data_IF_510559268333
#
_entry.id   IF_510559268333
#
_cell.length_a   1.000
_cell.length_b   1.000
_cell.length_c   1.000
_cell.angle_alpha   90.00
_cell.angle_beta   90.00
_cell.angle_gamma   90.00
#
_symmetry.space_group_name_H-M   'P 1'
#
loop_
_entity.id
_entity.type
_entity.pdbx_description
1 polymer ?
#
# COMPACT_ATOMS: atom_id res chain seq x y z
N UNK A 1 -1.83 -16.33 -10.13
CA UNK A 1 -2.16 -15.63 -8.94
C UNK A 1 -1.36 -15.41 -8.05
N UNK A 2 -0.28 -16.26 -7.32
CA UNK A 2 0.30 -15.56 -6.27
C UNK A 2 1.39 -14.93 -6.90
N UNK A 3 1.96 -15.66 -7.85
CA UNK A 3 3.22 -14.48 -9.12
C UNK A 3 2.85 -13.02 -9.08
N UNK A 4 1.21 -12.87 -9.61
CA UNK A 4 0.81 -11.63 -9.88
C UNK A 4 0.34 -10.71 -8.49
N UNK A 5 0.03 -11.31 -7.53
CA UNK A 5 0.10 -10.64 -6.46
C UNK A 5 1.43 -10.18 -5.74
N UNK A 6 2.83 -10.68 -5.90
CA UNK A 6 4.00 -10.70 -5.58
C UNK A 6 4.50 -9.50 -6.50
N UNK A 7 4.06 -9.37 -7.59
CA UNK A 7 4.33 -8.68 -8.90
C UNK A 7 4.03 -7.37 -8.25
N UNK A 8 2.43 -6.99 -8.03
CA UNK A 8 1.57 -5.80 -7.35
C UNK A 8 2.69 -5.30 -6.37
N UNK A 9 3.23 -6.58 -5.22
CA UNK A 9 3.75 -5.57 -4.17
C UNK A 9 4.90 -5.52 -4.69
N UNK A 10 5.87 -5.94 -5.34
CA UNK A 10 7.00 -5.34 -5.59
C UNK A 10 6.98 -4.15 -6.48
N UNK A 11 5.80 -3.79 -7.65
CA UNK A 11 5.49 -2.33 -7.73
C UNK A 11 5.29 -1.54 -7.08
N UNK A 12 4.33 -1.63 -6.21
CA UNK A 12 3.79 -0.58 -5.30
C UNK A 12 5.47 -0.29 -4.14
N UNK A 13 6.09 -0.92 -3.96
CA UNK A 13 7.44 -1.32 -3.12
C UNK A 13 8.56 -0.22 -3.68
N UNK A 14 8.76 -0.64 -5.36
CA UNK A 14 9.32 0.03 -6.33
C UNK A 14 9.01 1.76 -6.09
N UNK A 15 7.57 1.97 -6.23
CA UNK A 15 7.69 3.46 -6.39
C UNK A 15 7.60 4.12 -5.15
N UNK A 16 7.14 3.40 -3.91
CA UNK A 16 7.24 4.17 -2.58
C UNK A 16 8.93 4.51 -2.29
N UNK A 17 9.33 3.42 -2.83
CA UNK A 17 11.05 3.99 -3.00
C UNK A 17 11.69 4.94 -3.80
N UNK A 18 11.42 4.69 -4.35
CA UNK A 18 11.89 5.93 -5.75
C UNK A 18 11.39 7.38 -5.55
N UNK A 19 9.73 7.45 -5.09
CA UNK A 19 9.28 8.62 -4.51
C UNK A 19 10.08 9.25 -2.95
N UNK A 20 10.10 8.31 -2.36
CA UNK A 20 10.89 8.54 -1.05
C UNK A 20 12.04 9.40 -1.19
N UNK A 21 12.63 8.38 -1.84
CA UNK A 21 14.28 8.48 -2.20
C UNK A 21 14.13 10.27 -2.96
N UNK A 22 13.47 10.18 -3.73
CA UNK A 22 13.69 11.40 -4.42
C UNK A 22 12.71 12.77 -3.45
N UNK A 23 12.01 12.50 -2.60
CA UNK A 23 11.73 13.26 -1.89
C UNK A 23 12.61 13.62 -0.90
N UNK A 24 13.36 12.50 0.28
CA UNK A 24 13.94 12.76 1.05
C UNK A 24 14.98 13.35 0.71
N UNK A 25 15.63 13.43 -0.92
CA UNK A 25 16.87 14.42 -1.58
C UNK A 25 16.58 15.42 -1.44
N UNK A 26 15.67 15.75 -1.51
CA UNK A 26 14.74 17.44 -1.20
C UNK A 26 14.89 18.04 -0.43
N UNK A 27 14.67 17.33 0.63
CA UNK A 27 14.58 18.20 2.12
C UNK A 27 16.15 18.22 2.57
N UNK A 28 16.54 19.37 3.36
CA UNK A 28 17.24 19.98 3.53
C UNK A 28 18.52 19.31 4.86
N UNK A 29 19.25 18.66 4.73
CA UNK A 29 19.84 18.06 6.14
C UNK A 29 19.29 18.58 7.58
N UNK A 30 19.44 19.83 7.54
CA UNK A 30 19.18 19.90 9.35
C UNK A 30 17.51 19.93 9.54
N UNK A 31 16.64 19.36 8.37
CA UNK A 31 14.99 18.57 8.70
C UNK A 31 14.72 17.36 8.58
N UNK A 32 15.69 16.51 8.48
CA UNK A 32 15.73 15.24 8.75
C UNK A 32 17.07 14.27 9.29
N UNK A 33 16.90 13.51 9.15
CA UNK A 33 18.01 12.41 10.32
C UNK A 33 19.10 12.15 9.00
N UNK A 34 19.79 11.90 9.02
CA UNK A 34 21.11 11.36 8.27
C UNK A 34 20.93 10.11 7.49
N UNK A 35 20.27 10.12 6.23
CA UNK A 35 19.83 8.95 5.80
C UNK A 35 21.11 8.33 4.53
N UNK A 36 20.84 7.44 4.29
CA UNK A 36 21.98 6.59 3.31
C UNK A 36 21.29 6.54 2.38
N UNK A 37 21.16 7.92 1.19
CA UNK A 37 20.36 7.71 -0.38
C UNK A 37 21.40 6.61 -0.93
N UNK A 38 21.51 6.24 -1.96
CA UNK A 38 21.98 5.42 -2.62
C UNK A 38 21.26 5.40 -4.13
N UNK A 39 21.90 5.91 -4.78
CA UNK A 39 21.74 5.42 -6.44
C UNK A 39 21.68 4.16 -6.65
N UNK A 40 21.86 3.38 -6.37
CA UNK A 40 21.94 2.11 -6.19
C UNK A 40 20.32 1.07 -5.94
N UNK A 41 19.79 1.65 -5.37
CA UNK A 41 18.53 2.07 -4.85
C UNK A 41 17.45 1.98 -5.84
N UNK A 42 17.36 3.29 -6.37
CA UNK A 42 16.69 3.35 -7.11
C UNK A 42 17.01 3.05 -8.50
N UNK A 43 18.16 2.74 -9.24
CA UNK A 43 18.17 1.86 -9.82
C UNK A 43 17.60 0.62 -9.81
N UNK A 44 17.42 -0.08 -8.88
CA UNK A 44 17.24 -1.24 -8.58
C UNK A 44 15.48 -1.16 -8.21
N UNK A 45 15.28 -0.20 -7.60
CA UNK A 45 13.95 -0.07 -7.56
C UNK A 45 13.04 0.33 -9.30
N UNK A 46 13.59 1.05 -9.81
CA UNK A 46 13.38 1.24 -11.75
C UNK A 46 13.25 -0.11 -12.21
N UNK A 47 14.43 -0.62 -12.16
CA UNK A 47 14.24 -2.07 -12.92
C UNK A 47 13.64 -3.35 -12.20
N UNK A 48 12.78 -3.24 -11.06
CA UNK A 48 11.70 -3.64 -10.03
C UNK A 48 10.34 -3.29 -11.22
N UNK A 49 10.35 -1.83 -11.09
CA UNK A 49 9.33 -1.34 -11.60
C UNK A 49 8.49 -2.02 -13.33
N UNK A 50 10.02 -1.94 -13.72
CA UNK A 50 10.05 -2.62 -15.11
C UNK A 50 9.99 -4.55 -15.05
N UNK A 51 10.14 -5.09 -14.57
CA UNK A 51 10.00 -6.43 -14.39
C UNK A 51 8.91 -6.65 -13.18
N UNK A 52 8.04 -5.99 -11.91
CA UNK A 52 6.90 -6.22 -11.59
C UNK A 52 5.62 -5.55 -12.97
N UNK A 53 5.90 -4.34 -13.26
CA UNK A 53 5.00 -4.01 -14.19
C UNK A 53 4.36 -4.81 -15.28
N UNK A 54 5.32 -5.91 -15.81
CA UNK A 54 5.13 -6.75 -16.71
C UNK A 54 4.00 -7.72 -16.16
N UNK A 55 3.78 -8.21 -14.75
CA UNK A 55 2.57 -9.22 -15.11
C UNK A 55 1.17 -9.25 -15.40
N UNK A 56 0.62 -8.21 -15.64
CA UNK A 56 -0.48 -8.20 -16.15
C UNK A 56 -0.60 -8.70 -17.66
N UNK A 57 0.34 -7.69 -18.50
CA UNK A 57 0.76 -8.16 -19.56
C UNK A 57 0.93 -10.02 -20.01
N UNK A 58 1.64 -9.97 -19.43
CA UNK A 58 1.91 -11.64 -19.25
C UNK A 58 1.27 -12.77 -19.29
N UNK A 59 0.07 -12.13 -17.99
CA UNK A 59 -1.34 -12.61 -17.72
C UNK A 59 -2.05 -13.01 -18.80
N UNK A 60 -2.38 -11.75 -19.45
CA UNK A 60 -2.92 -11.54 -20.84
C UNK A 60 -2.57 -12.08 -22.23
N UNK A 61 -1.22 -12.27 -22.29
CA UNK A 61 -0.05 -13.07 -23.06
C UNK A 61 -0.23 -14.60 -23.04
N UNK A 62 -0.69 -14.92 -21.30
CA UNK A 62 -0.64 -16.32 -21.32
C UNK A 62 -2.09 -17.38 -22.08
N UNK A 63 -3.43 -16.07 -22.18
CA UNK A 63 -4.22 -16.54 -22.71
C UNK A 63 -4.32 -17.44 -24.04
N UNK A 64 -3.31 -16.46 -25.02
CA UNK A 64 -3.33 -16.88 -26.59
C UNK A 64 -2.07 -17.40 -26.63
N UNK A 65 -1.64 -18.31 -25.58
CA UNK A 65 -0.68 -19.42 -25.77
C UNK A 65 -0.93 -20.44 -26.41
N UNK A 66 -2.30 -20.90 -26.99
CA UNK A 66 -2.20 -22.16 -27.58
C UNK A 66 -2.17 -22.10 -29.48
N UNK A 67 -2.86 -20.49 -29.37
CA UNK A 67 -3.15 -20.02 -30.63
C UNK A 67 -1.60 -19.56 -31.33
N UNK A 68 -0.98 -18.55 -30.63
CA UNK A 68 0.12 -18.16 -31.18
C UNK A 68 1.50 -18.11 -30.20
N UNK A 69 1.64 -19.22 -29.74
CA UNK A 69 2.32 -19.10 -28.68
C UNK A 69 2.79 -18.23 -27.56
N UNK A 70 3.54 -18.12 -26.65
CA UNK A 70 4.20 -17.23 -25.66
C UNK A 70 4.88 -16.33 -26.42
N UNK A 71 5.47 -16.56 -27.28
CA UNK A 71 6.25 -15.62 -28.19
C UNK A 71 5.12 -14.85 -29.26
N UNK A 72 4.10 -15.17 -29.39
CA UNK A 72 3.10 -14.84 -30.77
C UNK A 72 1.93 -14.27 -29.60
N UNK A 73 1.89 -14.72 -28.31
CA UNK A 73 1.01 -13.73 -27.60
C UNK A 73 1.17 -12.59 -27.06
N UNK A 74 2.56 -12.38 -26.50
CA UNK A 74 3.32 -11.28 -25.73
C UNK A 74 3.03 -10.16 -27.33
N UNK A 75 3.32 -10.20 -28.15
CA UNK A 75 3.28 -10.02 -29.41
C UNK A 75 2.03 -9.20 -29.89
N UNK A 76 0.73 -10.13 -29.77
CA UNK A 76 -0.61 -9.54 -30.10
C UNK A 76 -1.06 -8.77 -28.83
N UNK A 77 -0.68 -8.84 -27.34
CA UNK A 77 -1.02 -8.05 -26.55
C UNK A 77 -0.55 -6.77 -26.96
N UNK A 78 1.12 -6.91 -26.97
CA UNK A 78 1.54 -5.38 -26.95
C UNK A 78 0.98 -4.45 -28.70
N UNK A 79 0.54 -5.79 -29.61
CA UNK A 79 0.23 -4.85 -30.76
C UNK A 79 -1.65 -4.19 -30.74
N UNK A 80 -2.62 -5.15 -30.16
CA UNK A 80 -3.94 -5.36 -30.21
C UNK A 80 -4.62 -4.71 -29.24
N UNK A 81 -4.06 -4.67 -27.49
CA UNK A 81 -4.68 -4.57 -26.43
C UNK A 81 -3.94 -3.37 -26.20
N UNK A 82 -4.75 -2.30 -25.70
CA UNK A 82 -4.34 -1.22 -24.83
C UNK A 82 -3.32 -1.45 -23.50
N UNK A 83 -4.02 -2.14 -23.14
CA UNK A 83 -2.44 -3.20 -21.71
C UNK A 83 -0.93 -3.18 -22.00
N UNK A 84 -0.64 -4.01 -23.11
CA UNK A 84 0.16 -4.22 -24.01
C UNK A 84 0.67 -2.85 -24.67
N UNK A 85 0.20 -2.07 -25.27
CA UNK A 85 0.41 -0.37 -25.48
C UNK A 85 1.38 0.03 -24.81
N UNK A 86 0.31 0.37 -23.71
CA UNK A 86 0.60 1.41 -22.46
C UNK A 86 1.65 0.70 -21.90
N UNK A 87 2.22 -0.47 -21.56
CA UNK A 87 2.95 -1.10 -20.84
C UNK A 87 4.43 -1.15 -21.82
N UNK A 88 4.23 -1.05 -22.89
CA UNK A 88 5.32 -0.96 -23.57
C UNK A 88 6.12 0.96 -23.80
N UNK A 89 5.21 1.35 -23.72
CA UNK A 89 5.38 2.97 -23.55
C UNK A 89 6.05 3.09 -22.24
N UNK A 90 5.10 2.21 -21.11
CA UNK A 90 5.86 2.54 -19.64
C UNK A 90 7.32 2.05 -19.51
N UNK A 91 7.68 1.06 -20.16
CA UNK A 91 8.83 -0.06 -20.20
C UNK A 91 9.97 1.32 -21.18
N UNK A 92 9.17 2.09 -22.06
CA UNK A 92 10.42 3.13 -22.75
C UNK A 92 11.16 3.91 -21.48
N UNK A 93 9.58 4.16 -21.05
CA UNK A 93 9.87 5.54 -20.26
C UNK A 93 10.75 5.30 -18.99
N UNK A 94 10.44 3.97 -18.46
CA UNK A 94 11.33 3.15 -17.34
C UNK A 94 12.72 3.22 -17.97
N UNK A 95 13.44 2.69 -19.09
CA UNK A 95 14.39 2.55 -19.81
C UNK A 95 15.26 4.27 -19.43
N UNK A 96 14.29 5.06 -20.19
CA UNK A 96 14.77 6.87 -19.81
C UNK A 96 15.06 6.85 -18.65
N UNK A 97 14.25 6.90 -17.70
CA UNK A 97 14.16 7.11 -16.46
C UNK A 97 15.41 6.53 -15.84
N UNK A 98 15.80 5.45 -15.66
CA UNK A 98 16.85 4.34 -15.61
C UNK A 98 18.00 4.87 -16.06
N UNK A 99 18.40 5.20 -17.28
CA UNK A 99 19.31 6.30 -18.02
C UNK A 99 19.63 7.59 -17.25
N UNK A 100 18.49 8.37 -17.12
CA UNK A 100 18.66 9.52 -16.46
C UNK A 100 19.13 9.53 -15.58
N UNK A 101 18.55 8.72 -14.17
CA UNK A 101 18.98 8.50 -12.80
C UNK A 101 20.59 7.78 -12.53
N UNK A 102 21.04 7.44 -13.78
CA UNK A 102 22.56 6.55 -13.88
C UNK A 102 23.22 7.82 -14.46
N UNK A 103 23.29 8.82 -15.15
CA UNK A 103 24.12 9.54 -15.48
C UNK A 103 23.81 11.20 -15.02
N UNK A 104 22.33 11.74 -14.62
CA UNK A 104 22.37 12.33 -13.99
C UNK A 104 22.77 13.42 -12.77
N UNK A 105 22.83 14.33 -12.03
CA UNK A 105 23.23 14.56 -10.71
C UNK A 105 22.06 14.61 -9.76
N UNK A 106 21.19 13.67 -9.87
CA UNK A 106 19.85 13.62 -9.02
C UNK A 106 19.90 14.47 -7.71
N UNK A 107 21.16 13.83 -6.75
CA UNK A 107 21.37 14.13 -5.52
C UNK A 107 21.90 15.19 -5.29
N UNK A 108 22.60 15.91 -6.28
CA UNK A 108 23.57 17.08 -6.54
C UNK A 108 22.16 18.20 -6.66
N UNK A 109 21.56 18.39 -7.35
CA UNK A 109 20.91 19.37 -7.96
C UNK A 109 19.23 18.89 -8.52
N UNK A 110 18.62 20.04 -7.61
CA UNK A 110 17.45 20.52 -7.96
C UNK A 110 16.55 20.13 -9.11
N UNK A 111 17.08 20.42 -10.02
CA UNK A 111 16.38 20.40 -11.28
C UNK A 111 15.93 19.11 -11.91
N UNK A 112 17.37 18.64 -11.81
CA UNK A 112 17.52 16.97 -12.08
C UNK A 112 16.42 16.06 -11.08
N UNK A 113 16.34 16.18 -10.08
CA UNK A 113 15.21 15.49 -8.89
C UNK A 113 14.19 15.77 -9.39
N UNK A 114 13.61 17.23 -9.45
CA UNK A 114 12.50 17.59 -10.37
C UNK A 114 11.99 16.75 -11.33
N UNK A 115 13.32 16.95 -12.37
CA UNK A 115 12.83 15.92 -13.57
C UNK A 115 12.42 14.30 -13.20
N UNK A 116 13.43 13.99 -12.15
CA UNK A 116 13.43 12.77 -11.85
C UNK A 116 11.74 12.45 -11.12
N UNK A 117 11.48 12.74 -10.43
CA UNK A 117 9.72 13.51 -9.37
C UNK A 117 8.91 13.53 -10.98
N UNK A 118 8.64 14.15 -11.87
CA UNK A 118 7.82 14.10 -13.47
C UNK A 118 7.89 12.50 -13.84
N UNK A 119 9.30 12.02 -14.02
CA UNK A 119 9.03 10.71 -14.42
C UNK A 119 8.50 9.73 -13.49
N UNK A 120 8.93 9.70 -12.42
CA UNK A 120 8.11 8.77 -11.46
C UNK A 120 6.36 8.97 -11.72
N UNK A 121 6.05 10.24 -11.41
CA UNK A 121 4.61 10.38 -11.76
C UNK A 121 4.38 10.26 -12.42
N UNK A 122 4.78 10.10 -13.68
CA UNK A 122 4.09 9.82 -15.04
C UNK A 122 4.34 8.41 -15.37
N UNK A 123 5.10 7.51 -14.54
CA UNK A 123 4.98 6.21 -14.60
C UNK A 123 3.62 5.57 -13.75
N UNK A 124 3.39 6.56 -12.24
CA UNK A 124 2.51 5.87 -12.20
C UNK A 124 1.52 6.21 -12.74
N UNK A 125 1.15 7.26 -13.16
CA UNK A 125 -0.27 7.43 -14.08
C UNK A 125 -0.37 6.64 -15.20
N UNK A 126 0.77 5.94 -15.94
CA UNK A 126 1.03 5.34 -16.94
C UNK A 126 0.19 4.10 -16.30
N UNK A 127 0.38 3.34 -15.26
CA UNK A 127 0.23 2.14 -14.24
C UNK A 127 -1.29 2.27 -14.47
N UNK A 128 -1.53 3.35 -13.84
CA UNK A 128 -3.21 3.84 -13.43
C UNK A 128 -4.12 3.62 -14.83
N UNK A 129 -3.92 4.32 -15.69
CA UNK A 129 -4.88 3.78 -16.97
C UNK A 129 -4.95 2.84 -17.41
N UNK A 130 -3.83 1.56 -16.60
CA UNK A 130 -4.02 0.30 -16.84
C UNK A 130 -5.07 -0.60 -15.73
N UNK A 131 -5.32 0.50 -14.61
CA UNK A 131 -6.11 -0.56 -13.68
C UNK A 131 -7.53 -0.25 -14.25
N UNK A 132 -8.11 -1.47 -13.73
CA UNK A 132 -9.48 -2.09 -13.84
C UNK A 132 -10.57 -0.54 -13.60
N UNK A 133 -9.97 0.00 -12.72
CA UNK A 133 -10.89 1.18 -12.14
C UNK A 133 -10.83 2.48 -13.27
N UNK A 134 -10.01 1.95 -14.55
CA UNK A 134 -9.83 3.10 -15.10
C UNK A 134 -10.79 2.80 -16.52
N UNK A 135 -11.29 1.85 -16.77
CA UNK A 135 -12.11 1.28 -18.10
C UNK A 135 -13.45 1.21 -16.79
N UNK A 136 -14.08 1.47 -15.48
CA UNK A 136 -14.97 1.80 -14.64
C UNK A 136 -15.35 3.34 -14.93
N UNK A 137 -15.09 3.83 -15.09
CA UNK A 137 -15.12 5.74 -15.11
C UNK A 137 -13.41 6.14 -15.76
N UNK A 138 -14.25 6.93 -16.91
CA UNK A 138 -13.37 8.42 -16.76
C UNK A 138 -12.44 9.49 -16.00
N UNK A 139 -12.67 9.15 -14.49
CA UNK A 139 -11.91 9.76 -13.59
C UNK A 139 -11.09 8.59 -12.79
N UNK A 140 -11.33 6.90 -13.25
CA UNK A 140 -10.76 5.95 -12.28
C UNK A 140 -9.53 5.87 -12.24
N UNK A 141 -8.71 6.17 -13.69
CA UNK A 141 -7.40 6.56 -13.29
C UNK A 141 -6.62 7.30 -13.09
N UNK A 142 -7.46 8.30 -12.54
CA UNK A 142 -7.06 10.11 -11.71
C UNK A 142 -7.04 9.23 -10.41
N UNK A 143 -8.36 9.06 -9.53
CA UNK A 143 -8.09 8.27 -7.94
C UNK A 143 -7.38 7.42 -8.45
N UNK A 144 -6.98 6.17 -8.86
CA UNK A 144 -6.30 5.31 -8.37
C UNK A 144 -4.76 6.06 -8.47
N UNK A 145 -4.41 7.15 -9.54
CA UNK A 145 -2.91 7.45 -9.79
C UNK A 145 -2.92 8.49 -8.22
N UNK A 146 -3.80 9.14 -8.06
CA UNK A 146 -4.06 10.23 -6.71
C UNK A 146 -3.40 8.96 -5.36
N UNK A 147 -4.46 8.12 -5.44
CA UNK A 147 -4.37 7.25 -4.34
C UNK A 147 -2.73 6.53 -4.52
N UNK A 148 -1.93 6.13 -5.35
CA UNK A 148 -1.03 5.58 -5.59
C UNK A 148 0.08 6.76 -5.49
N UNK A 149 -0.07 7.41 -6.02
CA UNK A 149 0.81 8.66 -5.68
C UNK A 149 1.28 9.04 -4.08
N UNK A 150 -0.02 9.11 -3.37
CA UNK A 150 -0.30 9.99 -2.19
C UNK A 150 0.80 8.61 -0.98
N UNK A 151 0.23 7.43 -1.26
CA UNK A 151 0.79 6.21 -0.78
C UNK A 151 2.31 5.61 -0.85
N UNK A 152 2.47 6.33 -2.10
CA UNK A 152 3.99 6.42 -2.24
C UNK A 152 5.31 7.22 -1.42
N UNK A 153 4.09 8.56 -1.19
CA UNK A 153 4.94 9.95 -0.90
C UNK A 153 4.97 9.62 0.87
N UNK A 154 3.69 9.01 1.69
CA UNK A 154 3.45 8.34 3.01
C UNK A 154 4.50 7.03 3.16
N UNK A 155 4.31 6.55 2.91
CA UNK A 155 5.27 5.04 2.72
C UNK A 155 6.71 4.98 2.57
N UNK A 156 6.97 5.62 1.03
CA UNK A 156 8.13 6.15 0.60
C UNK A 156 9.23 6.98 2.00
N UNK A 157 8.49 7.86 2.00
CA UNK A 157 9.04 8.72 2.94
C UNK A 157 9.83 7.91 4.42
N UNK A 158 8.42 7.35 5.05
CA UNK A 158 8.72 6.75 6.09
C UNK A 158 9.76 4.96 5.94
N UNK A 159 9.68 4.58 5.11
CA UNK A 159 10.82 3.72 4.45
C UNK A 159 11.89 4.23 4.91
N UNK A 160 12.27 5.49 3.89
CA UNK A 160 13.75 5.91 3.93
C UNK A 160 14.11 5.83 5.68
N UNK A 161 13.28 6.71 6.13
CA UNK A 161 13.53 7.11 7.63
C UNK A 161 13.56 5.92 8.44
N UNK A 162 13.23 4.87 8.32
CA UNK A 162 12.69 3.96 9.72
C UNK A 162 13.87 3.39 8.99
N UNK A 163 14.49 2.96 7.48
CA UNK A 163 14.96 1.69 7.32
C UNK A 163 17.18 2.22 6.67
N UNK A 164 16.95 3.80 6.51
CA UNK A 164 17.61 4.10 5.61
C UNK A 164 18.43 5.01 6.68
N UNK A 165 17.88 5.42 7.91
CA UNK A 165 18.62 6.57 8.79
C UNK A 165 19.79 5.92 9.80
N UNK A 166 20.76 6.49 9.76
CA UNK A 166 21.49 5.89 10.83
C UNK A 166 21.81 7.00 12.05
N UNK A 167 21.10 7.53 11.89
CA UNK A 167 20.49 8.10 13.27
C UNK A 167 19.42 8.73 13.96
N UNK A 168 19.35 9.26 14.88
CA UNK A 168 18.03 9.94 15.32
C UNK A 168 18.40 12.04 15.37
N UNK A 169 19.15 11.78 15.05
CA UNK A 169 19.34 13.65 14.64
C UNK A 169 18.46 14.33 13.98
N UNK A 170 18.08 15.49 14.38
CA UNK A 170 17.20 16.41 13.80
C UNK A 170 15.78 15.42 13.89
N UNK A 171 15.41 14.82 14.61
CA UNK A 171 13.94 13.69 14.53
C UNK A 171 13.19 14.85 14.40
N UNK A 172 13.47 15.87 15.71
CA UNK A 172 11.58 16.67 16.15
C UNK A 172 11.86 17.61 14.49
N UNK A 173 12.62 17.97 13.60
CA UNK A 173 13.00 18.71 12.82
C UNK A 173 12.16 17.95 11.77
N UNK A 174 11.93 16.60 11.22
CA UNK A 174 11.59 15.63 10.54
C UNK A 174 10.19 15.30 10.70
N UNK A 175 10.04 15.46 12.29
CA UNK A 175 8.35 15.05 12.78
C UNK A 175 7.65 16.59 12.55
N UNK A 176 8.52 17.80 12.32
CA UNK A 176 7.64 19.55 12.37
C UNK A 176 6.83 19.23 10.93
N UNK A 177 7.31 18.89 9.79
CA UNK A 177 7.25 18.86 8.38
C UNK A 177 6.68 17.54 7.93
N UNK A 178 7.10 16.00 9.04
CA UNK A 178 6.20 14.98 8.01
C UNK A 178 4.96 14.98 8.58
N UNK A 179 4.43 15.09 10.03
CA UNK A 179 3.39 14.90 10.30
C UNK A 179 2.41 15.36 9.87
N UNK A 180 2.40 16.54 9.53
CA UNK A 180 1.18 17.22 8.48
C UNK A 180 1.46 16.53 7.17
N UNK A 181 2.40 16.18 6.42
CA UNK A 181 2.55 15.81 5.42
C UNK A 181 2.13 14.53 5.09
N UNK A 182 1.73 13.88 6.36
CA UNK A 182 1.36 12.11 6.63
C UNK A 182 0.04 12.46 7.01
N UNK A 183 -0.34 13.14 7.81
CA UNK A 183 -1.84 13.27 8.30
C UNK A 183 -2.70 13.97 7.31
N UNK A 184 -1.98 14.43 6.17
CA UNK A 184 -2.75 14.70 4.56
C UNK A 184 -2.73 13.83 3.54
N UNK A 185 -1.85 13.32 3.92
CA UNK A 185 -1.29 12.00 3.02
C UNK A 185 -2.60 10.91 3.19
N UNK A 186 -2.49 10.54 4.71
CA UNK A 186 -3.82 9.64 5.17
C UNK A 186 -5.27 10.04 4.53
N UNK A 187 -5.46 11.33 5.22
CA UNK A 187 -6.88 12.03 4.80
C UNK A 187 -7.41 11.58 3.14
N UNK A 188 -6.41 12.28 2.44
CA UNK A 188 -6.46 12.06 0.90
C UNK A 188 -6.46 10.64 0.20
N UNK A 189 -5.61 9.63 1.16
CA UNK A 189 -5.57 8.30 0.77
C UNK A 189 -7.19 7.50 1.27
N UNK A 190 -7.81 7.65 2.09
CA UNK A 190 -9.32 7.81 2.68
C UNK A 190 -10.19 8.20 1.79
N UNK A 191 -9.99 9.04 1.56
CA UNK A 191 -11.05 9.78 0.86
C UNK A 191 -10.96 9.27 -0.82
N UNK A 192 -10.05 8.86 -1.28
CA UNK A 192 -9.69 8.43 -2.85
C UNK A 192 -9.74 6.98 -2.72
N UNK A 193 -9.49 5.97 -1.28
CA UNK A 193 -9.57 4.78 -1.78
C UNK A 193 -11.59 4.90 -1.26
N UNK A 194 -12.15 5.35 -0.94
CA UNK A 194 -13.67 5.82 -0.67
C UNK A 194 -14.44 5.82 -2.53
N UNK A 195 -13.27 7.01 -2.92
CA UNK A 195 -13.85 7.28 -4.30
C UNK A 195 -13.87 5.86 -5.29
N UNK A 196 -12.65 4.91 -4.95
CA UNK A 196 -12.47 4.00 -5.48
C UNK A 196 -13.22 2.65 -5.30
N UNK A 197 -13.44 2.74 -3.61
CA UNK A 197 -14.64 2.18 -3.56
C UNK A 197 -16.00 2.08 -4.55
N UNK A 198 -16.69 3.37 -4.41
CA UNK A 198 -17.95 3.68 -5.39
C UNK A 198 -17.75 3.14 -6.48
N UNK A 199 -16.69 3.18 -7.18
CA UNK A 199 -16.87 2.27 -8.45
C UNK A 199 -16.83 0.87 -8.83
N UNK A 200 -16.43 0.45 -7.17
CA UNK A 200 -15.88 -0.73 -7.80
C UNK A 200 -17.20 -2.24 -6.77
N UNK A 201 -18.19 -1.42 -6.42
CA UNK A 201 -19.24 -1.73 -5.25
C UNK A 201 -20.53 -0.38 -5.29
N UNK A 202 -21.70 -0.88 -4.43
CA UNK A 202 -22.46 -0.62 -4.20
C UNK A 202 -21.87 -0.27 -2.17
N UNK A 203 -21.67 1.08 -1.51
CA UNK A 203 -20.96 1.30 -0.42
C UNK A 203 -21.87 0.60 0.59
N UNK A 204 -23.02 0.91 0.78
CA UNK A 204 -23.92 0.36 1.17
C UNK A 204 -24.49 -1.02 1.52
N UNK A 205 -23.83 -2.01 0.40
CA UNK A 205 -23.64 -3.29 0.33
C UNK A 205 -22.60 -3.91 0.80
N UNK A 206 -21.53 -2.82 1.15
CA UNK A 206 -20.12 -3.11 1.42
C UNK A 206 -20.14 -4.22 2.90
N UNK A 207 -20.86 -4.43 3.59
CA UNK A 207 -21.36 -5.63 4.69
C UNK A 207 -21.67 -7.10 3.82
N UNK A 208 -22.29 -6.99 2.73
CA UNK A 208 -22.74 -7.89 2.14
C UNK A 208 -21.92 -8.60 0.92
N UNK A 209 -21.14 -7.63 0.57
CA UNK A 209 -19.49 -8.42 0.32
C UNK A 209 -18.70 -8.84 0.94
N UNK A 210 -18.89 -9.12 2.06
CA UNK A 210 -18.03 -9.99 3.32
C UNK A 210 -18.17 -11.71 3.18
N UNK A 211 -18.95 -11.94 2.37
CA UNK A 211 -19.35 -13.43 1.73
C UNK A 211 -18.64 -13.92 0.81
N UNK A 212 -17.66 -12.50 -0.20
CA UNK A 212 -17.12 -12.60 -1.01
C UNK A 212 -15.37 -12.76 -0.72
N UNK A 213 -14.67 -12.82 -1.39
CA UNK A 213 -13.43 -12.99 -1.63
C UNK A 213 -12.80 -11.50 -1.32
N UNK A 214 -13.04 -10.99 -2.22
CA UNK A 214 -13.18 -9.07 -2.55
C UNK A 214 -13.16 -8.26 -1.55
N UNK A 215 -14.53 -8.94 -0.85
CA UNK A 215 -14.73 -8.16 0.20
C UNK A 215 -14.20 -8.57 2.13
N UNK A 216 -13.74 -9.85 2.02
CA UNK A 216 -13.04 -10.27 2.80
C UNK A 216 -11.76 -9.15 2.89
N UNK A 217 -11.11 -9.22 1.56
CA UNK A 217 -9.64 -8.57 1.56
C UNK A 217 -9.64 -7.36 1.57
N UNK A 218 -10.67 -6.90 1.77
CA UNK A 218 -10.94 -5.08 1.62
C UNK A 218 -11.51 -5.12 3.34
N UNK A 219 -12.05 -5.68 3.79
CA UNK A 219 -12.12 -5.71 5.46
C UNK A 219 -10.77 -5.90 6.09
N UNK A 220 -9.94 -6.87 5.68
CA UNK A 220 -8.61 -7.24 6.30
C UNK A 220 -7.43 -5.85 6.10
N UNK A 221 -8.25 -5.34 5.06
CA UNK A 221 -7.02 -4.19 4.97
C UNK A 221 -7.17 -3.01 5.46
N UNK A 222 -9.04 -2.63 5.34
CA UNK A 222 -9.81 -1.45 6.58
C UNK A 222 -8.74 -1.80 8.01
N UNK A 223 -8.84 -3.05 8.22
CA UNK A 223 -8.70 -3.60 10.08
C UNK A 223 -6.83 -3.38 9.93
N UNK A 224 -6.29 -3.53 8.89
CA UNK A 224 -4.83 -3.76 8.94
C UNK A 224 -4.51 -2.15 9.07
N UNK A 225 -5.36 -0.91 8.47
CA UNK A 225 -4.56 0.64 8.14
C UNK A 225 -4.94 1.00 10.35
N UNK A 226 -5.88 0.03 10.37
CA UNK A 226 -5.94 0.95 12.45
C UNK A 226 -4.93 1.09 13.25
N UNK A 227 -3.71 -0.25 13.31
CA UNK A 227 -2.99 -0.32 13.89
C UNK A 227 -1.60 0.79 13.56
N UNK A 228 -1.76 0.56 12.15
CA UNK A 228 -1.29 1.75 11.61
C UNK A 228 -0.97 2.84 12.06
N UNK A 229 -2.72 3.68 11.87
CA UNK A 229 -2.76 4.78 12.46
C UNK A 229 -2.43 5.10 13.79
N UNK A 230 -3.20 3.90 14.69
CA UNK A 230 -2.38 3.92 16.12
C UNK A 230 -0.93 4.11 16.01
N UNK A 231 0.31 3.82 15.30
CA UNK A 231 1.53 3.89 15.40
C UNK A 231 1.80 5.33 14.87
N UNK A 232 1.00 5.53 13.88
CA UNK A 232 1.49 7.25 13.37
C UNK A 232 0.60 8.38 14.15
N UNK A 233 -0.10 8.14 14.64
CA UNK A 233 -0.82 9.33 16.00
C UNK A 233 0.74 8.56 17.03
N UNK A 234 1.05 8.31 17.42
CA UNK A 234 2.05 7.85 18.79
C UNK A 234 2.97 8.46 18.47
N UNK A 235 3.53 7.90 17.40
CA UNK A 235 4.20 8.49 16.56
C UNK A 235 4.94 10.45 16.42
N UNK A 236 3.38 10.57 15.44
CA UNK A 236 3.38 12.05 15.65
C UNK A 236 3.10 12.66 17.02
N UNK A 237 2.89 12.68 18.23
CA UNK A 237 2.23 13.17 18.99
C UNK A 237 2.68 12.61 20.46
N UNK A 238 2.65 11.95 20.68
CA UNK A 238 3.52 11.06 22.09
C UNK A 238 5.05 10.95 21.75
N UNK A 239 5.61 10.79 20.74
CA UNK A 239 7.16 10.19 20.68
C UNK A 239 7.78 11.71 20.18
N UNK A 240 6.99 12.33 19.71
CA UNK A 240 7.33 14.04 19.31
C UNK A 240 7.17 14.75 20.40
N UNK A 241 6.27 14.68 21.92
CA UNK A 241 5.87 15.37 22.77
C UNK A 241 7.38 14.33 23.87
N UNK A 242 7.92 13.49 24.15
CA UNK A 242 8.84 12.87 24.60
C UNK A 242 9.92 13.45 24.01
N UNK A 243 10.52 13.97 22.86
CA UNK A 243 11.46 13.82 22.17
C UNK A 243 11.90 15.61 23.03
N UNK A 244 10.35 16.35 22.68
CA UNK A 244 10.98 17.72 22.85
C UNK A 244 10.96 18.30 24.37
N UNK A 245 10.35 17.00 25.21
CA UNK A 245 11.40 17.28 26.53
C UNK A 245 12.41 16.60 26.92
N UNK A 246 13.41 16.27 25.86
CA UNK A 246 14.94 16.09 26.15
C UNK A 246 14.84 14.44 26.40
N UNK A 247 13.71 13.53 25.79
CA UNK A 247 14.13 12.23 25.97
C UNK A 247 14.87 11.71 25.02
N UNK A 248 16.13 10.75 25.60
CA UNK A 248 16.82 10.17 24.77
C UNK A 248 16.52 8.55 24.11
N UNK A 249 15.36 8.75 24.44
CA UNK A 249 14.35 7.31 22.73
C UNK A 249 14.72 7.16 21.30
N UNK A 250 15.15 6.62 21.05
CA UNK A 250 15.18 6.31 19.87
C UNK A 250 13.97 6.01 19.03
N UNK A 251 14.11 7.46 18.16
CA UNK A 251 12.23 7.19 17.57
C UNK A 251 11.95 6.06 16.57
N UNK A 252 13.40 6.10 15.67
CA UNK A 252 13.53 4.76 14.59
C UNK A 252 13.10 3.52 14.71
N UNK A 253 12.78 2.98 15.97
CA UNK A 253 12.04 1.31 15.86
C UNK A 253 10.66 1.41 15.72
N UNK A 254 9.88 2.47 15.90
CA UNK A 254 8.92 2.77 16.09
C UNK A 254 8.14 2.97 14.97
N UNK A 255 8.87 3.76 13.73
CA UNK A 255 8.76 3.84 12.77
C UNK A 255 9.07 3.04 11.97
N UNK A 256 9.92 1.99 12.45
CA UNK A 256 10.52 0.70 11.60
C UNK A 256 8.92 -0.15 11.75
N UNK A 257 8.46 -0.51 13.35
CA UNK A 257 7.36 -0.69 13.27
C UNK A 257 6.23 -0.44 12.51
N UNK A 258 5.72 0.96 12.33
CA UNK A 258 4.97 1.76 11.27
C UNK A 258 4.95 1.11 10.42
N UNK A 259 6.20 1.65 9.80
CA UNK A 259 6.49 0.97 8.09
C UNK A 259 6.36 -0.40 7.76
N UNK A 260 6.62 -1.68 8.85
CA UNK A 260 6.64 -2.73 8.45
C UNK A 260 4.91 -3.14 8.65
N UNK A 261 4.25 -2.57 9.23
CA UNK A 261 2.67 -2.45 9.71
C UNK A 261 1.90 -2.03 8.09
N UNK A 262 2.53 -0.93 7.72
CA UNK A 262 2.08 -0.47 6.62
C UNK A 262 2.33 -1.76 5.43
N UNK A 263 3.51 -1.73 5.20
CA UNK A 263 4.42 -2.74 4.18
C UNK A 263 3.33 -3.95 4.01
N UNK A 264 2.19 -4.12 5.44
CA UNK A 264 1.08 -5.23 5.19
C UNK A 264 0.18 -5.12 4.23
N UNK A 265 -0.07 -3.98 4.02
CA UNK A 265 -1.10 -3.29 2.90
C UNK A 265 -0.92 -3.22 1.56
N UNK A 266 -0.10 -4.26 1.31
CA UNK A 266 0.59 -4.05 -0.27
C UNK A 266 0.11 -5.43 -1.20
N UNK A 267 0.24 -6.44 0.25
CA UNK A 267 0.16 -7.54 -0.44
C UNK A 267 -1.37 -8.13 -0.58
N UNK A 268 -2.25 -7.45 0.56
CA UNK A 268 -3.63 -7.52 0.37
C UNK A 268 -4.10 -6.51 -0.71
N UNK A 269 -3.30 -5.49 -1.07
CA UNK A 269 -4.50 -4.87 -2.30
C UNK A 269 -3.81 -5.68 -3.40
N UNK A 270 -2.45 -6.47 -3.44
CA UNK A 270 -2.21 -7.33 -4.63
C UNK A 270 -3.55 -8.20 -4.42
N UNK A 271 -4.02 -8.88 -3.75
CA UNK A 271 -5.10 -9.79 -3.93
C UNK A 271 -6.07 -9.31 -4.52
N UNK A 272 -6.66 -7.91 -3.79
CA UNK A 272 -7.91 -7.25 -4.23
C UNK A 272 -7.44 -6.81 -5.57
N UNK A 273 -6.59 -5.91 -6.27
CA UNK A 273 -6.26 -6.08 -7.80
C UNK A 273 -6.25 -7.26 -8.36
N UNK A 274 -6.20 -8.42 -7.99
CA UNK A 274 -6.44 -9.94 -8.80
C UNK A 274 -8.21 -10.49 -8.29
N UNK A 275 -8.94 -9.75 -7.68
CA UNK A 275 -10.12 -10.09 -7.18
C UNK A 275 -11.39 -9.38 -8.04
N UNK A 276 -12.34 -10.67 -8.78
CA UNK A 276 -13.19 -9.41 -9.08
C UNK A 276 -14.04 -8.80 -8.36
N UNK A 277 -14.52 -7.57 -8.35
CA UNK A 277 -15.14 -6.40 -7.52
C UNK A 277 -16.22 -6.97 -7.57
N UNK A 278 -17.12 -6.60 -6.39
CA UNK A 278 -18.95 -7.33 -6.64
C UNK A 278 -19.10 -6.00 -7.40
N UNK A 279 -19.39 -6.10 -8.43
CA UNK A 279 -20.56 -5.00 -8.60
C UNK A 279 -21.78 -5.18 -8.38
N UNK A 280 -22.08 -6.51 -9.24
CA UNK A 280 -23.10 -7.39 -8.84
C UNK A 280 -22.74 -8.68 -7.82
N UNK A 281 -23.34 -8.30 -6.06
CA UNK A 281 -22.85 -9.50 -5.26
C UNK A 281 -23.65 -11.05 -6.11
N UNK A 282 -25.09 -10.76 -6.21
CA UNK A 282 -25.60 -12.01 -6.60
C UNK A 282 -24.76 -12.79 -7.38
N UNK A 283 -24.53 -12.38 -8.72
CA UNK A 283 -23.76 -12.58 -9.88
C UNK A 283 -22.64 -13.14 -9.53
N UNK A 284 -21.56 -12.42 -8.52
CA UNK A 284 -20.09 -12.57 -8.45
C UNK A 284 -20.49 -13.83 -7.61
N UNK A 285 -21.77 -14.31 -6.57
CA UNK A 285 -21.34 -14.98 -6.01
C UNK A 285 -21.98 -16.44 -6.41
N UNK A 286 -22.51 -16.20 -7.80
CA UNK A 286 -23.12 -17.14 -8.62
C UNK A 286 -21.90 -17.65 -9.61
N UNK A 287 -20.70 -17.20 -10.02
CA UNK A 287 -19.86 -17.13 -10.40
C UNK A 287 -18.42 -17.99 -10.08
N UNK A 288 -17.90 -17.25 -9.13
CA UNK A 288 -17.05 -17.36 -7.71
C UNK A 288 -17.40 -18.29 -6.59
N UNK A 289 -18.59 -18.14 -6.03
CA UNK A 289 -18.89 -18.92 -4.92
C UNK A 289 -18.44 -17.91 -4.01
N UNK A 290 -18.55 -18.65 -2.58
CA UNK A 290 -18.42 -17.95 -1.47
C UNK A 290 -17.13 -17.82 -0.89
N UNK A 291 -16.30 -17.24 -0.27
CA UNK A 291 -14.73 -17.16 0.11
C UNK A 291 -14.62 -18.29 1.47
N UNK A 292 -13.72 -18.72 1.26
CA UNK A 292 -13.36 -19.74 1.74
C UNK A 292 -13.13 -19.27 3.13
N UNK A 293 -12.26 -17.74 3.10
CA UNK A 293 -12.40 -17.37 4.54
C UNK A 293 -13.13 -17.13 5.17
N UNK A 294 -14.61 -17.01 4.49
CA UNK A 294 -15.97 -16.82 4.96
C UNK A 294 -16.44 -18.02 5.60
N UNK A 295 -16.91 -18.82 4.75
CA UNK A 295 -17.31 -20.51 5.08
C UNK A 295 -16.74 -20.84 6.02
N UNK A 296 -15.05 -20.82 6.75
CA UNK A 296 -14.75 -21.55 7.89
C UNK A 296 -15.49 -20.75 9.06
N UNK A 297 -16.26 -19.47 9.38
CA UNK A 297 -17.17 -18.70 10.00
C UNK A 297 -18.29 -18.79 10.19
N UNK A 298 -19.35 -18.40 9.20
CA UNK A 298 -20.54 -18.59 8.54
C UNK A 298 -21.02 -19.28 7.58
N UNK A 299 -21.31 -20.29 7.72
CA UNK A 299 -21.78 -21.08 6.96
C UNK A 299 -22.80 -21.04 5.80
N UNK A 300 -23.62 -20.14 6.56
CA UNK A 300 -25.00 -19.50 5.75
C UNK A 300 -24.60 -18.05 4.95
N UNK A 301 -25.15 -18.31 3.84
CA UNK A 301 -25.12 -17.06 2.60
C UNK A 301 -25.71 -15.95 3.12
N UNK A 302 -26.37 -15.56 4.01
CA UNK A 302 -26.91 -14.16 4.23
C UNK A 302 -26.27 -13.78 5.75
N UNK A 303 -25.46 -13.18 5.45
CA UNK A 303 -24.75 -11.74 6.48
C UNK A 303 -25.97 -10.76 6.95
N UNK A 304 -26.26 -12.06 8.60
CA UNK A 304 -26.92 -10.73 9.25
C UNK A 304 -26.19 -11.12 10.62
N UNK A 305 -26.22 -9.56 10.84
CA UNK A 305 -26.03 -8.94 12.34
C UNK A 305 -26.32 -9.84 13.62
N UNK A 306 -25.55 -10.64 14.50
CA UNK A 306 -26.30 -11.11 15.66
C UNK A 306 -24.68 -11.20 16.56
N UNK A 307 -24.56 -10.69 17.03
CA UNK A 307 -23.37 -10.71 17.98
C UNK A 307 -23.79 -11.68 19.55
N UNK A 308 -22.73 -12.73 19.25
CA UNK A 308 -22.70 -13.47 20.42
C UNK A 308 -21.87 -13.42 21.29
N UNK A 309 -21.47 -14.39 22.22
CA UNK A 309 -20.52 -14.66 23.06
C UNK A 309 -19.51 -14.72 22.61
N UNK A 310 -18.75 -15.13 21.50
CA UNK A 310 -17.76 -15.38 20.73
C UNK A 310 -17.80 -13.64 20.25
N UNK A 311 -18.56 -13.52 19.27
CA UNK A 311 -17.99 -12.35 18.98
C UNK A 311 -17.84 -11.27 20.35
N UNK A 312 -18.19 -11.10 21.38
CA UNK A 312 -18.17 -10.60 22.46
C UNK A 312 -16.73 -10.62 22.72
N UNK A 313 -16.08 -11.65 23.23
CA UNK A 313 -14.65 -12.15 23.67
C UNK A 313 -14.53 -11.95 22.65
N UNK A 314 -14.04 -12.10 21.36
CA UNK A 314 -13.01 -11.34 20.29
C UNK A 314 -13.44 -9.56 20.53
N UNK A 315 -13.98 -8.81 20.26
CA UNK A 315 -14.06 -7.73 20.54
C UNK A 315 -13.56 -6.93 21.68
N UNK A 316 -13.53 -7.87 23.15
CA UNK A 316 -12.88 -7.38 24.16
C UNK A 316 -11.28 -7.30 23.93
N UNK A 317 -11.08 -8.76 23.47
CA UNK A 317 -9.54 -8.98 23.34
C UNK A 317 -8.93 -7.97 21.83
N UNK A 318 -9.71 -7.55 21.03
CA UNK A 318 -8.93 -6.47 19.92
C UNK A 318 -9.13 -4.96 20.94
N UNK A 319 -10.06 -4.86 21.68
CA UNK A 319 -10.15 -3.96 22.73
C UNK A 319 -8.39 -3.79 23.44
N UNK A 320 -8.04 -5.23 24.26
CA UNK A 320 -7.39 -5.33 24.86
C UNK A 320 -5.82 -4.87 23.84
N UNK A 321 -5.83 -5.76 23.17
CA UNK A 321 -4.65 -5.84 22.10
C UNK A 321 -4.42 -4.08 21.68
N UNK A 322 -5.85 -3.30 21.10
CA UNK A 322 -5.07 -1.85 20.94
C UNK A 322 -4.60 -0.64 22.43
N UNK A 323 -5.00 -1.34 23.19
CA UNK A 323 -4.75 -0.80 24.26
C UNK A 323 -3.19 -1.32 24.92
N UNK A 324 -2.83 -2.45 24.87
CA UNK A 324 -1.67 -2.98 24.97
C UNK A 324 -0.62 -2.12 23.98
N UNK A 325 -1.11 -2.17 22.91
CA UNK A 325 -0.38 -1.43 21.37
C UNK A 325 0.40 -0.06 22.22
N UNK A 326 -0.21 0.74 22.50
CA UNK A 326 -0.78 2.01 23.22
C UNK A 326 0.47 1.61 24.65
N UNK A 327 0.58 0.69 25.03
CA UNK A 327 1.27 0.69 26.30
C UNK A 327 2.49 0.37 26.18
N UNK A 328 2.55 -0.40 24.97
CA UNK A 328 4.27 -1.19 24.42
C UNK A 328 4.70 0.23 24.20
N UNK A 329 4.39 1.03 23.35
CA UNK A 329 5.07 2.16 22.81
C UNK A 329 5.21 3.02 23.90
N UNK A 330 4.42 3.59 24.93
CA UNK A 330 4.50 4.80 25.89
C UNK A 330 5.72 4.08 26.76
N UNK A 331 5.56 2.26 27.11
CA UNK A 331 6.38 1.45 28.07
C UNK A 331 7.91 1.32 27.70
N UNK A 332 7.97 2.17 26.52
CA UNK A 332 9.37 2.50 25.29
C UNK A 332 9.47 0.66 25.08
N UNK A 333 8.97 -0.37 24.92
CA UNK A 333 9.42 -1.74 24.98
C UNK A 333 9.71 -2.65 23.64
N UNK A 334 10.20 -3.67 23.39
CA UNK A 334 10.42 -4.04 22.25
C UNK A 334 9.51 -3.35 20.60
N UNK A 335 9.93 -3.23 19.56
CA UNK A 335 9.31 -2.72 18.59
C UNK A 335 8.59 -4.04 18.41
N UNK A 336 9.26 -5.19 18.08
CA UNK A 336 8.96 -6.46 17.35
C UNK A 336 7.71 -6.60 18.47
N UNK A 337 7.70 -6.41 19.46
CA UNK A 337 6.35 -7.13 20.71
C UNK A 337 5.37 -6.21 19.98
N UNK A 338 5.25 -4.93 19.74
CA UNK A 338 4.24 -3.88 19.44
C UNK A 338 3.68 -3.97 18.06
N UNK A 339 4.60 -5.10 17.43
CA UNK A 339 4.16 -5.59 15.88
C UNK A 339 3.16 -6.69 16.14
N UNK A 340 3.81 -7.52 16.37
CA UNK A 340 3.51 -8.57 16.97
C UNK A 340 1.12 -8.10 17.65
N UNK A 341 1.92 -7.52 18.79
CA UNK A 341 0.35 -7.16 19.25
C UNK A 341 -0.42 -6.53 17.99
N UNK A 342 -0.37 -5.83 16.63
CA UNK A 342 -1.14 -4.89 16.15
C UNK A 342 -1.48 -6.15 15.44
N UNK A 343 -1.08 -7.10 15.36
CA UNK A 343 -1.11 -8.37 14.63
C UNK A 343 -2.47 -8.79 15.00
N UNK A 344 -2.31 -9.17 16.26
CA UNK A 344 -3.31 -10.31 17.26
C UNK A 344 -4.30 -9.07 17.26
N UNK A 345 -4.44 -7.51 17.48
CA UNK A 345 -5.31 -6.47 17.32
C UNK A 345 -5.97 -6.49 15.68
N UNK A 346 -5.70 -7.02 14.86
CA UNK A 346 -6.09 -7.16 13.14
C UNK A 346 -6.98 -8.88 13.41
N UNK A 347 -6.35 -9.42 13.83
CA UNK A 347 -6.85 -10.71 13.81
C UNK A 347 -8.22 -11.02 14.66
N UNK A 348 -7.83 -10.46 15.75
CA UNK A 348 -9.28 -10.37 17.14
C UNK A 348 -9.96 -9.54 16.30
N UNK A 349 -10.08 -8.41 15.33
CA UNK A 349 -10.65 -7.70 15.13
C UNK A 349 -11.79 -8.55 14.00
N UNK A 350 -10.96 -9.02 13.42
CA UNK A 350 -11.18 -9.45 11.90
C UNK A 350 -12.89 -10.45 13.07
N UNK A 351 -11.99 -11.69 13.33
CA UNK A 351 -12.83 -12.56 14.12
C UNK A 351 -14.27 -12.47 15.18
N UNK A 352 -13.68 -11.22 15.45
CA UNK A 352 -15.27 -10.22 16.85
C UNK A 352 -16.27 -9.82 15.01
N UNK A 353 -15.66 -9.67 13.76
CA UNK A 353 -16.44 -8.99 12.77
C UNK A 353 -17.14 -10.69 12.07
N UNK A 354 -16.40 -11.30 11.88
CA UNK A 354 -16.80 -12.91 11.58
C UNK A 354 -17.59 -13.43 12.72
N UNK A 355 -17.76 -13.62 13.27
CA UNK A 355 -18.43 -14.04 14.60
C UNK A 355 -19.75 -13.45 14.82
N UNK A 356 -19.76 -12.32 14.94
CA UNK A 356 -20.77 -11.45 14.99
C UNK A 356 -21.94 -11.32 13.44
N UNK A 357 -21.70 -12.29 12.58
CA UNK A 357 -22.44 -12.47 11.28
C UNK A 357 -22.84 -13.52 11.14
#
# INVERSE_FOLDING_TARGET
>A
MLWTIAAEVGLYSSFALLIGTLLMASIPEARKPEILLSRRWMQLASLGAAVFSAAPVLELASRFYESDGFYGGIVRVIKDFQIGQIWALSLVLIILFYLFITFAPVFQETQYRMIALFFVISLIFAVSVNSHTASLSPYGAIYHAVHMILMSVWTGILLQVSWFSKNSRNWLSFLKWFSPVAMISVGLIIFTGFLLMTLLMNVAEYPQTWSLNYGQYLLIKHLIVIPVLIFAFMNSFYIKSKLRKGSSLDPRKWTKAESAFLLLVFPVTGVLGQSEPPHNIEVTKATDGLSPLFTLFSPDETIAFGPGVMSALFGVLALLFAALLIMQIRKNAPAVSAFAIGLLFTVSSYLFIMTSI
#
